data_IF_856163588926
#
_entry.id   IF_856163588926
#
_cell.length_a   1.000
_cell.length_b   1.000
_cell.length_c   1.000
_cell.angle_alpha   90.00
_cell.angle_beta   90.00
_cell.angle_gamma   90.00
#
_symmetry.space_group_name_H-M   'P 1'
#
loop_
_entity.id
_entity.type
_entity.pdbx_description
1 polymer ?
#
# COMPACT_ATOMS: atom_id res chain seq x y z
N UNK A 1 -33.47 -20.60 31.33
CA UNK A 1 -31.96 -20.69 30.92
C UNK A 1 -31.18 -19.94 29.96
N UNK A 2 -30.34 -19.31 30.03
CA UNK A 2 -29.79 -18.20 28.86
C UNK A 2 -28.51 -18.32 29.16
N UNK A 3 -27.78 -18.87 27.95
CA UNK A 3 -26.67 -19.68 27.78
C UNK A 3 -25.67 -18.49 26.70
N UNK A 4 -25.04 -17.79 26.87
CA UNK A 4 -24.49 -16.82 26.28
C UNK A 4 -22.85 -17.22 25.66
N UNK A 5 -22.44 -17.44 24.39
CA UNK A 5 -21.49 -18.11 23.95
C UNK A 5 -20.83 -16.78 22.94
N UNK A 6 -19.28 -16.71 23.49
CA UNK A 6 -18.95 -15.62 22.85
C UNK A 6 -17.68 -16.28 21.70
N UNK A 7 -17.45 -15.52 20.32
CA UNK A 7 -16.39 -16.23 19.27
C UNK A 7 -15.13 -15.20 19.67
N UNK A 8 -14.18 -15.76 19.85
CA UNK A 8 -13.12 -14.83 19.74
C UNK A 8 -12.17 -15.15 18.51
N UNK A 9 -12.37 -14.33 17.67
CA UNK A 9 -11.20 -14.74 16.46
C UNK A 9 -10.31 -14.06 16.46
N UNK A 10 -9.15 -14.55 15.97
CA UNK A 10 -8.09 -13.88 15.87
C UNK A 10 -7.55 -13.66 14.23
N UNK A 11 -9.00 -14.90 12.97
CA UNK A 11 -8.84 -14.97 11.79
C UNK A 11 -9.94 -14.41 10.88
N UNK A 12 -9.74 -13.67 9.93
CA UNK A 12 -10.87 -13.25 8.53
C UNK A 12 -12.02 -14.69 7.71
N UNK A 13 -11.23 -15.88 7.79
CA UNK A 13 -11.41 -16.77 7.67
C UNK A 13 -13.32 -17.74 8.07
N UNK A 14 -13.72 -18.39 7.43
CA UNK A 14 -14.49 -19.06 7.88
C UNK A 14 -14.52 -20.29 8.81
N UNK A 15 -14.62 -20.20 10.39
CA UNK A 15 -15.24 -21.23 11.32
C UNK A 15 -16.13 -21.70 11.52
N UNK A 16 -15.80 -23.31 11.30
CA UNK A 16 -17.62 -23.89 12.11
C UNK A 16 -16.86 -24.78 12.96
N UNK A 17 -17.77 -25.19 14.35
CA UNK A 17 -17.72 -25.60 15.65
C UNK A 17 -19.16 -26.22 16.04
N UNK A 18 -19.15 -27.40 16.46
CA UNK A 18 -20.68 -27.30 17.33
C UNK A 18 -20.35 -27.60 19.01
N UNK A 19 -21.70 -26.60 19.03
CA UNK A 19 -21.73 -26.72 20.48
C UNK A 19 -22.06 -28.02 21.08
N UNK A 20 -21.52 -28.27 22.23
CA UNK A 20 -22.66 -30.48 22.22
C UNK A 20 -23.01 -29.74 23.78
N UNK A 21 -24.68 -30.30 23.95
CA UNK A 21 -25.12 -29.92 25.07
C UNK A 21 -25.51 -31.09 25.75
N UNK A 22 -24.74 -31.80 26.47
CA UNK A 22 -25.31 -32.71 27.44
C UNK A 22 -26.00 -32.73 28.58
N UNK A 23 -27.61 -33.50 28.44
CA UNK A 23 -28.05 -34.17 29.46
C UNK A 23 -28.37 -34.70 30.40
N UNK A 24 -28.73 -34.95 31.91
CA UNK A 24 -28.58 -35.77 32.79
C UNK A 24 -29.28 -37.66 32.09
N UNK A 25 -30.23 -37.27 31.76
CA UNK A 25 -31.18 -38.09 31.83
C UNK A 25 -31.88 -37.74 29.85
N UNK A 26 -31.16 -37.47 29.06
CA UNK A 26 -31.37 -37.60 27.69
C UNK A 26 -29.83 -37.40 26.65
N UNK A 27 -30.65 -37.70 25.33
CA UNK A 27 -29.78 -36.94 24.84
C UNK A 27 -28.84 -36.34 24.34
N UNK A 28 -27.20 -36.09 24.54
CA UNK A 28 -26.80 -34.68 23.82
C UNK A 28 -27.17 -34.14 22.56
N UNK A 29 -27.16 -33.02 22.75
CA UNK A 29 -27.68 -32.04 21.63
C UNK A 29 -26.25 -31.65 20.92
N UNK A 30 -26.16 -31.60 19.74
CA UNK A 30 -25.36 -30.50 18.78
C UNK A 30 -25.25 -29.31 17.83
N UNK A 31 -25.19 -28.40 17.98
CA UNK A 31 -25.48 -26.80 17.70
C UNK A 31 -24.75 -26.45 16.81
N UNK A 32 -24.63 -26.67 15.36
CA UNK A 32 -23.67 -26.03 14.48
C UNK A 32 -23.18 -24.39 14.75
N UNK A 33 -22.03 -24.44 15.32
CA UNK A 33 -21.50 -22.84 15.47
C UNK A 33 -20.88 -22.75 13.82
N UNK A 34 -21.54 -21.39 13.26
CA UNK A 34 -20.47 -20.75 12.47
C UNK A 34 -19.91 -19.17 12.49
N UNK A 35 -19.09 -18.71 12.24
CA UNK A 35 -18.31 -17.36 12.28
C UNK A 35 -17.20 -17.10 11.52
N UNK A 36 -17.30 -15.99 11.65
CA UNK A 36 -16.17 -15.22 10.53
C UNK A 36 -15.96 -13.89 10.56
N UNK A 37 -14.52 -13.79 11.16
CA UNK A 37 -13.76 -12.08 11.07
C UNK A 37 -13.47 -11.41 9.95
N UNK A 38 -13.86 -10.00 10.77
CA UNK A 38 -14.28 -9.31 9.79
C UNK A 38 -12.84 -8.10 9.97
N UNK A 39 -12.62 -7.61 8.91
CA UNK A 39 -11.31 -7.06 8.19
C UNK A 39 -10.22 -7.61 7.58
N UNK A 40 -9.29 -6.98 8.69
CA UNK A 40 -7.66 -8.27 8.15
C UNK A 40 -6.91 -8.03 9.27
N UNK A 41 -6.24 -9.08 8.91
CA UNK A 41 -5.13 -9.26 10.20
C UNK A 41 -3.94 -9.10 9.69
N UNK A 42 -3.69 -8.00 8.64
CA UNK A 42 -2.54 -7.15 8.11
C UNK A 42 -2.66 -5.82 9.04
N UNK A 43 -1.74 -5.43 9.80
CA UNK A 43 -1.53 -4.02 10.27
C UNK A 43 -0.38 -3.42 10.03
N UNK A 44 -0.66 -1.87 9.71
CA UNK A 44 0.45 -1.41 9.48
C UNK A 44 1.10 -0.73 10.53
N UNK A 45 2.12 -0.15 10.43
CA UNK A 45 2.69 1.03 11.24
C UNK A 45 3.81 1.93 10.79
N UNK A 46 3.68 3.33 10.88
CA UNK A 46 2.49 3.85 11.37
C UNK A 46 1.22 3.29 10.40
N UNK A 47 0.14 3.83 11.01
CA UNK A 47 -1.43 3.05 10.55
C UNK A 47 -1.27 3.67 9.02
N UNK A 48 -1.56 2.81 7.77
CA UNK A 48 -2.28 3.46 7.00
C UNK A 48 -3.47 4.41 6.75
N UNK A 49 -4.45 4.10 7.59
CA UNK A 49 -6.16 4.50 7.55
C UNK A 49 -6.90 4.28 5.92
N UNK A 50 -8.16 4.83 6.13
CA UNK A 50 -8.94 5.32 4.82
C UNK A 50 -8.23 6.03 3.97
N UNK A 51 -7.34 7.10 4.44
CA UNK A 51 -6.97 8.22 3.67
C UNK A 51 -5.46 8.59 4.55
N UNK A 52 -4.47 8.55 3.38
CA UNK A 52 -2.77 8.91 3.84
C UNK A 52 -3.00 10.22 3.29
N UNK A 53 -2.99 11.50 4.16
CA UNK A 53 -2.89 12.65 3.63
C UNK A 53 -1.01 12.57 4.00
N UNK A 54 0.00 12.89 3.01
CA UNK A 54 1.37 13.13 2.60
C UNK A 54 1.59 14.66 3.01
N UNK A 55 0.51 15.71 3.19
CA UNK A 55 1.17 17.14 3.18
C UNK A 55 1.46 17.20 1.67
N UNK A 56 2.35 18.99 1.71
CA UNK A 56 3.28 19.17 0.51
C UNK A 56 4.29 18.61 0.61
N UNK A 57 4.97 18.16 -0.43
CA UNK A 57 6.18 17.63 -0.98
C UNK A 57 6.83 19.10 -2.22
N UNK A 58 7.92 18.70 -2.48
CA UNK A 58 8.57 19.42 -3.51
C UNK A 58 8.39 18.57 -5.16
N UNK A 59 7.89 19.21 -5.86
CA UNK A 59 8.11 19.19 -7.10
C UNK A 59 9.38 18.40 -7.73
N UNK A 60 9.50 17.52 -8.46
CA UNK A 60 11.07 17.38 -8.65
C UNK A 60 12.21 16.54 -7.72
N UNK A 61 11.52 16.10 -6.57
CA UNK A 61 11.81 15.07 -5.36
C UNK A 61 11.12 13.94 -5.07
N UNK A 62 12.09 13.09 -4.63
CA UNK A 62 10.82 11.69 -4.22
C UNK A 62 10.57 12.15 -3.05
N UNK A 63 9.02 12.12 -2.48
CA UNK A 63 8.06 12.07 -1.70
C UNK A 63 8.01 10.15 -1.28
N UNK A 64 8.72 9.91 -0.25
CA UNK A 64 8.87 8.66 0.39
C UNK A 64 8.21 8.73 2.02
N UNK A 65 7.72 7.39 2.05
CA UNK A 65 6.89 7.18 3.73
C UNK A 65 6.95 5.57 3.55
N UNK A 66 7.52 5.48 4.69
CA UNK A 66 8.16 4.08 5.15
C UNK A 66 6.45 3.63 6.14
N UNK A 67 6.37 2.52 6.18
CA UNK A 67 5.45 1.43 6.96
C UNK A 67 6.12 0.22 6.94
N UNK A 68 5.93 -0.57 8.52
CA UNK A 68 6.10 -2.07 8.60
C UNK A 68 5.16 -2.40 8.52
N UNK A 69 4.36 -3.68 7.81
CA UNK A 69 3.46 -4.51 7.73
C UNK A 69 3.73 -5.31 8.52
N UNK A 70 2.59 -5.98 9.37
CA UNK A 70 2.54 -7.36 10.21
C UNK A 70 1.92 -8.22 10.11
N UNK A 71 1.63 -9.18 10.18
CA UNK A 71 0.69 -10.38 9.76
C UNK A 71 0.87 -11.21 11.67
N UNK A 72 -0.96 -10.43 11.63
CA UNK A 72 -1.43 -10.90 13.19
C UNK A 72 -2.33 -11.57 13.06
N UNK A 73 -2.05 -12.71 11.92
CA UNK A 73 -3.17 -13.76 12.00
C UNK A 73 -2.34 -14.95 12.01
N UNK A 74 -3.25 -16.03 11.89
CA UNK A 74 -2.76 -17.44 12.61
C UNK A 74 -2.32 -18.05 10.95
N UNK A 75 -2.23 -17.43 10.05
CA UNK A 75 -1.92 -18.04 8.65
C UNK A 75 -1.13 -17.21 7.62
N UNK A 76 -0.72 -18.02 6.56
CA UNK A 76 0.45 -16.91 5.66
C UNK A 76 -0.29 -16.41 4.88
N UNK A 77 -0.04 -15.14 4.50
CA UNK A 77 -0.99 -14.16 3.64
C UNK A 77 0.22 -14.07 2.66
N UNK A 78 0.30 -13.95 1.49
CA UNK A 78 0.49 -13.25 0.30
C UNK A 78 -0.31 -12.02 -0.35
N UNK A 79 0.66 -11.66 -0.01
CA UNK A 79 -0.15 -9.84 -0.64
C UNK A 79 0.31 -9.42 -1.78
N UNK A 80 -0.55 -8.54 -2.53
CA UNK A 80 -0.09 -7.41 -4.12
C UNK A 80 -1.10 -6.01 -3.55
N UNK A 81 0.14 -5.29 -3.76
CA UNK A 81 -0.50 -4.18 -3.71
C UNK A 81 -0.92 -3.80 -4.99
N UNK A 82 -2.03 -2.98 -5.66
CA UNK A 82 -2.32 -2.38 -7.07
C UNK A 82 -2.79 -1.09 -6.79
N UNK A 83 -2.10 0.34 -7.68
CA UNK A 83 -2.94 1.12 -7.81
C UNK A 83 -4.28 1.04 -8.58
N UNK A 84 -5.70 1.63 -7.72
CA UNK A 84 -7.02 1.35 -8.69
C UNK A 84 -6.96 2.44 -9.93
N UNK A 85 -7.44 1.43 -10.80
CA UNK A 85 -7.81 2.36 -11.76
C UNK A 85 -6.27 2.55 -12.95
N UNK A 86 -5.56 1.67 -12.44
CA UNK A 86 -4.11 1.41 -12.94
C UNK A 86 -3.82 -0.52 -13.31
N UNK A 87 -4.12 -0.61 -14.71
CA UNK A 87 -3.59 -1.94 -14.60
C UNK A 87 -2.41 -2.20 -14.87
N UNK A 88 -1.30 -2.68 -14.07
CA UNK A 88 -0.05 -3.03 -14.77
C UNK A 88 -0.31 -4.30 -16.28
N UNK A 89 0.38 -3.34 -16.83
CA UNK A 89 0.90 -3.83 -18.23
C UNK A 89 1.84 -4.61 -18.36
N UNK A 90 1.84 -6.15 -19.25
CA UNK A 90 2.95 -6.37 -19.03
C UNK A 90 4.12 -5.75 -20.19
N UNK A 91 5.49 -5.82 -19.69
CA UNK A 91 6.23 -4.79 -20.80
C UNK A 91 6.43 -5.02 -21.94
N UNK A 92 6.17 -6.07 -22.56
CA UNK A 92 5.87 -6.80 -23.95
C UNK A 92 4.56 -5.56 -24.93
N UNK A 93 3.38 -5.65 -23.52
CA UNK A 93 1.75 -4.84 -24.42
C UNK A 93 2.36 -3.29 -23.90
N UNK A 94 3.05 -3.03 -22.98
CA UNK A 94 3.78 -1.58 -22.76
C UNK A 94 5.01 -1.02 -24.14
N UNK A 95 5.35 -1.42 -24.62
CA UNK A 95 6.45 -1.40 -25.52
C UNK A 95 5.64 -1.51 -27.03
N UNK A 96 4.69 -1.82 -27.15
CA UNK A 96 3.81 -2.63 -28.30
C UNK A 96 3.07 -0.82 -28.41
N UNK A 97 2.40 -1.02 -27.43
CA UNK A 97 1.82 0.67 -27.12
C UNK A 97 2.60 1.67 -27.12
N UNK A 98 3.66 2.21 -26.88
CA UNK A 98 4.43 3.26 -27.05
C UNK A 98 4.69 3.41 -28.01
N UNK A 99 5.30 2.24 -29.27
CA UNK A 99 5.25 2.39 -30.83
C UNK A 99 4.49 2.84 -31.49
N UNK A 100 3.39 2.07 -31.20
CA UNK A 100 1.77 2.98 -31.38
C UNK A 100 1.16 4.39 -31.24
N UNK A 101 1.70 4.78 -30.40
CA UNK A 101 1.52 6.19 -29.46
C UNK A 101 2.89 7.58 -29.99
N UNK A 102 3.84 6.29 -30.49
CA UNK A 102 4.80 7.29 -31.20
C UNK A 102 4.47 7.66 -32.46
N UNK A 103 3.44 7.31 -32.98
CA UNK A 103 2.90 7.60 -34.43
C UNK A 103 2.11 8.33 -34.70
N UNK A 104 1.40 8.38 -33.59
CA UNK A 104 -0.43 9.58 -33.46
C UNK A 104 0.67 10.20 -32.86
N UNK A 105 1.52 10.93 -31.57
CA UNK A 105 2.73 12.05 -30.97
C UNK A 105 2.87 13.12 -31.98
N UNK A 106 2.74 12.78 -33.14
CA UNK A 106 3.58 13.85 -34.64
C UNK A 106 2.10 14.41 -35.10
N UNK A 107 0.85 14.08 -34.29
CA UNK A 107 -0.32 14.85 -34.74
C UNK A 107 -1.29 15.70 -34.25
N UNK A 108 -1.28 15.59 -32.76
CA UNK A 108 -2.19 16.52 -32.15
C UNK A 108 -1.78 16.15 -30.38
N UNK A 109 -1.79 17.40 -29.75
CA UNK A 109 -2.26 17.32 -28.48
C UNK A 109 -3.17 16.92 -27.79
N UNK A 110 -3.14 14.98 -27.60
CA UNK A 110 -4.24 14.75 -26.79
C UNK A 110 -4.12 14.38 -25.34
N UNK A 111 -4.83 14.62 -24.52
CA UNK A 111 -4.67 13.63 -23.42
C UNK A 111 -4.50 12.43 -23.36
N UNK A 112 -4.15 12.31 -22.49
CA UNK A 112 -3.52 10.81 -22.56
C UNK A 112 -4.64 9.86 -21.57
N UNK A 113 -5.66 9.01 -22.13
CA UNK A 113 -6.41 7.91 -21.66
C UNK A 113 -5.59 7.68 -19.87
N UNK A 114 -6.68 7.48 -19.07
CA UNK A 114 -6.06 7.12 -17.63
C UNK A 114 -5.76 5.61 -17.89
N UNK A 115 -6.02 5.09 -18.54
CA UNK A 115 -5.30 3.68 -18.84
C UNK A 115 -3.80 3.26 -19.31
N UNK A 116 -3.23 4.65 -19.87
CA UNK A 116 -1.99 4.76 -20.12
C UNK A 116 -1.30 5.67 -19.33
N UNK A 117 -1.50 6.46 -18.67
CA UNK A 117 -1.02 6.90 -17.53
C UNK A 117 -0.57 5.92 -16.40
N UNK A 118 0.98 6.71 -15.86
CA UNK A 118 1.33 5.65 -14.88
C UNK A 118 1.10 6.00 -13.30
N UNK A 119 0.61 5.08 -12.65
CA UNK A 119 0.15 5.86 -11.31
C UNK A 119 1.77 6.66 -10.22
N UNK A 120 1.59 8.36 -9.93
CA UNK A 120 2.13 8.88 -8.91
C UNK A 120 2.86 7.69 -8.34
N UNK A 121 1.89 7.21 -7.63
CA UNK A 121 2.35 6.43 -5.94
C UNK A 121 3.13 5.06 -5.85
N UNK A 122 3.77 4.79 -5.65
CA UNK A 122 4.35 3.27 -5.53
C UNK A 122 4.34 2.99 -4.42
N UNK A 123 4.19 1.47 -4.65
CA UNK A 123 4.73 0.74 -2.96
C UNK A 123 5.90 -0.40 -3.37
N UNK A 124 7.17 -0.69 -3.03
CA UNK A 124 7.92 -1.34 -3.46
C UNK A 124 7.99 -2.00 -1.45
N UNK A 125 8.18 -3.17 -1.50
CA UNK A 125 8.49 -4.53 -2.43
C UNK A 125 6.39 -4.00 -2.83
N UNK A 126 6.05 -4.54 -3.94
CA UNK A 126 4.50 -4.52 -4.45
C UNK A 126 3.80 -5.75 -3.97
N UNK A 127 4.73 -6.73 -3.78
CA UNK A 127 4.23 -8.48 -3.74
C UNK A 127 5.11 -9.00 -2.57
N UNK A 128 3.96 -9.74 -1.35
CA UNK A 128 5.27 -10.71 -0.59
C UNK A 128 4.46 -11.44 0.44
N UNK A 129 4.62 -12.24 0.98
CA UNK A 129 4.48 -13.13 1.78
C UNK A 129 4.45 -13.04 3.45
N UNK A 130 4.00 -13.58 4.42
CA UNK A 130 4.50 -12.96 5.69
C UNK A 130 3.50 -14.29 6.14
N UNK A 131 4.00 -14.72 7.25
CA UNK A 131 3.87 -15.73 7.88
C UNK A 131 3.68 -15.14 9.17
N UNK A 132 2.54 -15.72 9.97
CA UNK A 132 2.06 -15.59 11.16
C UNK A 132 3.07 -15.03 12.22
N UNK A 133 3.00 -13.70 12.62
CA UNK A 133 4.03 -12.87 13.31
C UNK A 133 5.05 -12.25 12.61
N UNK A 134 4.96 -12.67 11.63
CA UNK A 134 6.28 -11.87 10.36
C UNK A 134 5.99 -10.42 10.46
N UNK A 135 6.82 -9.37 10.39
CA UNK A 135 6.78 -8.13 9.34
C UNK A 135 7.82 -7.86 8.76
N UNK A 136 7.15 -6.59 7.52
CA UNK A 136 8.37 -6.40 6.59
C UNK A 136 7.82 -5.12 6.14
N UNK A 137 8.76 -4.06 5.97
CA UNK A 137 9.13 -3.06 5.75
C UNK A 137 8.11 -2.95 4.66
N UNK A 138 7.52 -1.52 4.22
CA UNK A 138 7.00 -1.33 2.85
C UNK A 138 6.80 0.18 2.63
N UNK A 139 7.63 0.22 1.49
CA UNK A 139 7.98 1.98 1.08
C UNK A 139 6.79 2.38 0.00
N UNK A 140 6.05 3.31 0.33
CA UNK A 140 5.57 4.36 -0.39
C UNK A 140 6.44 5.52 -1.05
N UNK A 141 6.62 5.41 -2.62
CA UNK A 141 7.22 6.36 -2.78
C UNK A 141 6.25 7.54 -3.79
N UNK A 142 6.54 8.91 -4.19
CA UNK A 142 5.74 9.48 -4.83
C UNK A 142 6.93 10.44 -5.96
N UNK A 143 6.46 10.89 -6.99
CA UNK A 143 7.54 11.37 -7.57
C UNK A 143 6.23 12.42 -9.06
N UNK A 144 7.05 13.34 -9.06
CA UNK A 144 6.20 14.31 -10.01
C UNK A 144 7.36 15.44 -10.55
N UNK A 145 7.11 15.81 -12.04
CA UNK A 145 7.97 16.74 -12.27
C UNK A 145 7.55 18.19 -12.09
N UNK A 146 6.21 18.48 -12.02
CA UNK A 146 5.41 19.95 -12.21
C UNK A 146 4.69 19.77 -10.61
N UNK A 147 4.81 21.00 -10.50
CA UNK A 147 3.53 21.00 -9.40
C UNK A 147 1.87 20.51 -9.33
N UNK A 148 1.14 19.95 -8.90
CA UNK A 148 0.18 19.31 -8.70
C UNK A 148 -0.27 18.61 -7.53
N UNK A 149 -1.85 18.94 -7.32
CA UNK A 149 -2.53 18.29 -5.96
C UNK A 149 -2.36 16.12 -6.79
N UNK A 150 -2.26 15.35 -6.00
CA UNK A 150 -2.36 13.98 -6.60
C UNK A 150 -3.24 13.70 -5.74
N UNK A 151 -4.33 12.90 -6.08
CA UNK A 151 -4.93 11.48 -5.28
C UNK A 151 -5.26 10.38 -5.84
N UNK A 152 -4.73 9.17 -5.19
CA UNK A 152 -4.98 8.33 -6.17
C UNK A 152 -5.39 7.12 -4.79
N UNK A 153 -6.03 6.22 -4.91
CA UNK A 153 -6.31 5.01 -4.13
C UNK A 153 -5.26 3.36 -4.76
N UNK A 154 -5.10 3.33 -3.52
CA UNK A 154 -4.14 2.13 -3.35
C UNK A 154 -4.65 1.08 -2.45
N UNK A 155 -4.85 -0.46 -3.45
CA UNK A 155 -5.72 -1.62 -2.88
C UNK A 155 -4.47 -2.69 -2.78
N UNK A 156 -4.81 -3.60 -1.30
CA UNK A 156 -3.65 -4.65 -1.40
C UNK A 156 -5.05 -5.80 -1.06
N UNK A 157 -4.10 -6.67 -2.05
CA UNK A 157 -5.12 -7.86 -2.18
C UNK A 157 -4.15 -8.82 -1.84
N UNK A 158 -4.95 -10.10 -0.76
CA UNK A 158 -4.72 -10.85 -0.16
C UNK A 158 -5.01 -12.34 -0.51
N UNK A 159 -3.79 -13.41 -0.61
CA UNK A 159 -4.64 -14.69 -0.68
C UNK A 159 -3.78 -15.25 1.00
N UNK A 160 -5.52 -15.81 1.19
CA UNK A 160 -4.99 -16.25 2.60
C UNK A 160 -4.86 -17.43 3.21
N UNK A 161 -3.85 -18.05 3.71
CA UNK A 161 -3.59 -19.21 3.29
C UNK A 161 -3.90 -19.96 1.93
N UNK A 162 -4.67 -21.30 2.57
CA UNK A 162 -4.86 -22.36 1.24
C UNK A 162 -6.03 -21.77 0.08
N UNK A 163 -6.70 -20.47 1.31
CA UNK A 163 -7.90 -20.32 0.12
C UNK A 163 -7.47 -19.79 -1.35
N UNK A 164 -7.67 -20.07 -2.50
CA UNK A 164 -6.98 -19.89 -3.38
C UNK A 164 -7.59 -18.31 -3.95
N UNK A 165 -8.75 -17.50 -3.64
CA UNK A 165 -9.26 -16.56 -3.41
C UNK A 165 -8.75 -15.46 -3.36
N UNK A 166 -7.94 -14.65 -4.62
CA UNK A 166 -7.09 -13.12 -4.09
C UNK A 166 -8.48 -12.25 -4.19
N UNK A 167 -8.85 -11.60 -2.50
CA UNK A 167 -9.56 -10.48 -2.34
C UNK A 167 -8.82 -9.45 -1.55
N UNK A 168 -9.61 -8.05 -1.92
CA UNK A 168 -9.05 -6.94 -1.28
C UNK A 168 -9.32 -6.97 -0.10
N UNK A 169 -8.13 -6.55 0.86
CA UNK A 169 -7.92 -6.47 2.14
C UNK A 169 -7.55 -4.98 2.94
N UNK A 170 -7.07 -3.88 2.20
CA UNK A 170 -6.74 -3.22 2.39
C UNK A 170 -7.33 -1.70 1.19
N UNK A 171 -7.64 -0.74 1.66
CA UNK A 171 -7.74 0.17 0.83
C UNK A 171 -7.66 1.53 1.27
N UNK A 172 -6.64 2.53 0.45
CA UNK A 172 -6.12 3.35 0.73
C UNK A 172 -6.14 4.55 -0.13
N UNK A 173 -6.71 5.91 0.15
CA UNK A 173 -6.42 7.16 -0.74
C UNK A 173 -5.72 8.03 0.08
N UNK A 174 -4.66 7.43 -1.15
CA UNK A 174 -2.97 8.60 -0.96
C UNK A 174 -3.00 9.81 -1.80
N UNK A 175 -3.06 11.20 -0.50
CA UNK A 175 -3.40 12.42 -0.92
C UNK A 175 -1.63 13.14 -1.11
N UNK A 176 -1.25 13.67 -1.69
CA UNK A 176 0.13 14.66 -1.14
C UNK A 176 -0.10 16.11 -2.63
N UNK A 177 -0.15 17.28 -2.07
CA UNK A 177 0.21 18.20 -2.90
C UNK A 177 2.21 18.74 -3.30
N UNK A 178 2.25 18.16 -4.31
CA UNK A 178 3.34 18.68 -4.85
C UNK A 178 3.31 20.22 -5.44
N UNK A 179 4.28 20.90 -4.60
CA UNK A 179 4.45 22.00 -5.28
C UNK A 179 6.01 22.69 -5.45
N UNK A 180 5.81 23.85 -6.57
CA UNK A 180 7.13 24.19 -6.74
C UNK A 180 8.27 24.96 -5.85
N UNK A 181 9.46 24.37 -5.70
CA UNK A 181 10.57 25.31 -4.66
C UNK A 181 10.79 26.59 -4.78
N UNK A 182 10.15 27.00 -4.81
CA UNK A 182 10.30 28.73 -5.30
C UNK A 182 11.74 29.47 -4.52
N UNK A 183 12.83 28.98 -4.72
CA UNK A 183 14.52 29.63 -4.40
C UNK A 183 13.95 30.61 -5.01
N UNK A 184 14.07 31.71 -4.23
CA UNK A 184 14.64 33.08 -4.81
C UNK A 184 15.92 33.20 -4.10
N UNK A 185 17.39 33.06 -4.85
CA UNK A 185 18.69 33.18 -4.77
C UNK A 185 18.95 34.53 -4.49
N UNK A 186 19.35 35.47 -3.06
CA UNK A 186 19.82 36.84 -3.00
C UNK A 186 20.58 37.49 -4.03
N UNK A 187 21.49 36.35 -4.65
CA UNK A 187 22.61 36.68 -5.80
C UNK A 187 22.97 34.91 -6.40
N UNK A 188 23.27 35.47 -7.88
CA UNK A 188 23.84 34.80 -8.67
C UNK A 188 24.96 33.71 -8.54
N UNK A 189 25.71 34.40 -7.53
CA UNK A 189 27.44 34.36 -7.29
C UNK A 189 27.45 33.83 -6.03
N UNK A 190 27.98 32.95 -5.84
CA UNK A 190 28.50 31.50 -4.65
C UNK A 190 30.10 32.32 -4.21
N UNK A 191 30.05 33.46 -2.81
CA UNK A 191 31.58 33.40 -2.47
C UNK A 191 32.17 32.71 -1.86
N UNK A 192 33.33 32.04 -2.01
CA UNK A 192 34.02 31.07 -1.38
C UNK A 192 35.35 31.61 -0.81
N UNK A 193 35.67 32.11 0.65
CA UNK A 193 36.81 31.85 1.41
C UNK A 193 37.71 31.04 1.63
N UNK A 194 38.56 30.37 1.52
CA UNK A 194 39.81 29.56 2.03
C UNK A 194 40.60 30.10 3.26
N UNK A 195 40.61 29.75 4.37
CA UNK A 195 41.50 30.36 5.14
C UNK A 195 42.24 29.42 5.72
N UNK A 196 43.75 29.71 5.24
CA UNK A 196 44.99 28.45 5.52
C UNK A 196 45.31 28.78 7.17
N UNK A 197 44.95 27.82 8.20
CA UNK A 197 45.99 27.70 9.63
C UNK A 197 47.55 27.84 9.06
N UNK A 198 48.57 28.63 9.30
CA UNK A 198 49.75 28.35 9.38
C UNK A 198 50.30 27.24 10.30
N UNK A 199 50.47 26.70 9.75
CA UNK A 199 51.57 25.20 10.31
C UNK A 199 52.39 25.58 11.65
N UNK A 200 52.43 25.31 12.85
CA UNK A 200 53.60 25.54 13.81
C UNK A 200 54.66 24.70 13.11
N UNK A 201 55.72 25.73 12.63
CA UNK A 201 57.10 24.97 12.39
C UNK A 201 57.58 25.07 13.91
N UNK A 202 57.46 23.44 14.36
CA UNK A 202 58.51 22.81 14.99
C UNK A 202 59.81 23.51 15.22
#
# INVERSE_FOLDING_TARGET
MELTVTAHLDDCVRFQDKLQINFLLSQSRLIPLVTMGKGTTIVSDPPLGPVLDLGHSFSNCKLIKKFKLTNRGRRIQQLVWITDGFIPLSKAKKDKLKSIMHDVKKRNHTLVPSDLAEPVFRLSPNRMELLPGESMDLTLEGFVELPQLVSETVVCHAIIGRAGGKIPIIGVNVKAEFIEPLLKFSTKCAFFRVDKVRGLIF
#
